data_IF_399635713817
#
_entry.id   IF_399635713817
#
_cell.length_a   1.000
_cell.length_b   1.000
_cell.length_c   1.000
_cell.angle_alpha   90.00
_cell.angle_beta   90.00
_cell.angle_gamma   90.00
#
_symmetry.space_group_name_H-M   'P 1'
#
loop_
_entity.id
_entity.type
_entity.pdbx_description
1 polymer ?
#
# COMPACT_ATOMS: atom_id res chain seq x y z
N UNK A 1 -10.23 -7.77 -17.83
CA UNK A 1 -9.39 -6.50 -17.53
C UNK A 1 -7.69 -6.93 -17.42
N UNK A 2 -6.82 -5.85 -18.33
CA UNK A 2 -5.46 -5.82 -18.09
C UNK A 2 -4.60 -5.87 -16.82
N UNK A 3 -4.18 -7.23 -16.84
CA UNK A 3 -3.34 -7.65 -15.32
C UNK A 3 -2.80 -6.47 -14.75
N UNK A 4 -2.33 -4.94 -15.39
CA UNK A 4 -2.23 -4.10 -15.11
C UNK A 4 -3.09 -3.35 -13.65
N UNK A 5 -3.96 -3.22 -14.55
CA UNK A 5 -4.84 -2.56 -13.93
C UNK A 5 -5.61 -3.59 -12.48
N UNK A 6 -5.22 -4.35 -12.52
CA UNK A 6 -5.98 -5.24 -11.47
C UNK A 6 -4.76 -5.15 -10.18
N UNK A 7 -3.37 -5.38 -10.47
CA UNK A 7 -2.17 -4.56 -9.86
C UNK A 7 -2.22 -3.65 -9.29
N UNK A 8 -3.14 -2.26 -10.08
CA UNK A 8 -3.22 -0.99 -9.36
C UNK A 8 -4.02 -1.15 -8.49
N UNK A 9 -5.57 -1.83 -8.69
CA UNK A 9 -6.63 -2.13 -7.46
C UNK A 9 -5.95 -2.77 -6.59
N UNK A 10 -5.21 -3.81 -6.16
CA UNK A 10 -4.62 -4.54 -5.40
C UNK A 10 -3.68 -2.90 -4.44
N UNK A 11 -2.70 -2.32 -4.96
CA UNK A 11 -1.73 -1.54 -4.15
C UNK A 11 -2.58 -0.72 -3.36
N UNK A 12 -3.52 -0.01 -4.46
CA UNK A 12 -4.76 0.94 -3.81
C UNK A 12 -5.35 0.27 -2.78
N UNK A 13 -5.91 -1.06 -2.32
CA UNK A 13 -6.46 -1.79 -1.20
C UNK A 13 -5.43 -1.92 -0.27
N UNK A 14 -4.02 -2.13 -0.75
CA UNK A 14 -3.17 -2.08 0.21
C UNK A 14 -2.36 -0.75 1.39
N UNK A 15 -2.96 -0.07 0.20
CA UNK A 15 -2.45 1.38 1.17
C UNK A 15 -3.22 1.91 2.06
N UNK A 16 -4.39 1.70 1.59
CA UNK A 16 -5.93 2.27 2.38
C UNK A 16 -5.81 1.15 3.94
N UNK A 17 -5.28 -0.33 3.63
CA UNK A 17 -5.15 -1.00 4.89
C UNK A 17 -3.95 -1.05 5.83
N UNK A 18 -2.48 -0.86 5.11
CA UNK A 18 -1.69 0.24 5.29
C UNK A 18 -2.16 1.28 6.91
N UNK A 19 -2.68 2.35 6.07
CA UNK A 19 -3.27 3.40 6.74
C UNK A 19 -4.61 3.04 7.78
N UNK A 20 -5.26 1.79 7.49
CA UNK A 20 -6.28 1.78 8.83
C UNK A 20 -5.26 1.08 9.87
N UNK A 21 -4.47 -0.07 9.43
CA UNK A 21 -3.19 -0.24 10.51
C UNK A 21 -2.63 0.51 11.40
N UNK A 22 -2.62 2.01 10.88
CA UNK A 22 -1.43 3.07 11.60
C UNK A 22 -2.67 3.47 12.57
N UNK A 23 -3.83 4.11 12.24
CA UNK A 23 -4.59 4.09 13.09
C UNK A 23 -4.94 3.42 14.03
N UNK A 24 -5.48 2.33 13.78
CA UNK A 24 -5.63 1.18 14.95
C UNK A 24 -4.15 0.96 16.10
N UNK A 25 -3.34 1.48 15.97
CA UNK A 25 -1.85 1.24 16.02
C UNK A 25 -2.26 2.67 16.91
N UNK A 26 -2.87 3.81 16.63
CA UNK A 26 -2.73 5.06 17.50
C UNK A 26 -1.35 6.10 17.00
N UNK A 27 -0.46 5.54 15.81
CA UNK A 27 0.50 5.98 15.81
C UNK A 27 0.60 7.51 14.99
N UNK A 28 1.19 8.68 16.52
CA UNK A 28 0.83 9.84 16.09
C UNK A 28 2.53 10.29 15.80
N UNK A 29 3.24 9.28 15.67
CA UNK A 29 4.34 9.81 14.88
C UNK A 29 4.77 9.55 13.04
N UNK A 30 4.96 10.32 12.56
CA UNK A 30 4.99 10.51 10.98
C UNK A 30 5.84 9.55 10.58
N UNK A 31 7.66 9.37 11.65
CA UNK A 31 8.39 8.47 11.55
C UNK A 31 7.92 6.89 11.53
N UNK A 32 7.13 6.31 12.78
CA UNK A 32 6.68 5.20 12.97
C UNK A 32 5.80 4.75 11.76
N UNK A 33 4.66 5.67 11.56
CA UNK A 33 3.76 5.55 10.24
C UNK A 33 4.68 5.06 8.98
N UNK A 34 5.17 6.05 8.46
CA UNK A 34 6.12 5.74 7.50
C UNK A 34 6.84 3.80 7.64
N UNK A 35 7.66 3.83 8.97
CA UNK A 35 8.26 2.51 9.12
C UNK A 35 7.40 1.62 8.46
N UNK A 36 6.10 1.22 9.19
CA UNK A 36 4.91 0.48 9.38
C UNK A 36 4.63 0.24 8.18
N UNK A 37 4.08 1.91 7.36
CA UNK A 37 3.56 1.59 6.25
C UNK A 37 5.27 0.93 5.05
N UNK A 38 5.91 1.35 5.16
CA UNK A 38 7.44 0.94 4.73
C UNK A 38 6.91 -1.03 4.54
N UNK A 39 6.90 -1.39 6.07
CA UNK A 39 6.83 -2.74 6.15
C UNK A 39 5.77 -3.69 5.39
N UNK A 40 4.92 -3.09 5.55
CA UNK A 40 3.58 -3.29 4.84
C UNK A 40 3.53 -3.77 3.08
N UNK A 41 3.89 -2.64 2.64
CA UNK A 41 4.76 -2.43 1.58
C UNK A 41 6.00 -3.61 1.21
N UNK A 42 6.74 -4.00 1.67
CA UNK A 42 7.49 -4.86 1.82
C UNK A 42 7.15 -6.38 1.67
N UNK A 43 5.75 -6.65 2.67
CA UNK A 43 5.22 -7.65 3.03
C UNK A 43 4.52 -7.63 1.34
N UNK A 44 3.57 -6.83 1.39
CA UNK A 44 2.70 -7.23 0.36
C UNK A 44 3.09 -7.17 -1.18
N UNK A 45 4.83 -6.09 -1.57
CA UNK A 45 5.25 -6.69 -2.88
C UNK A 45 6.00 -7.94 -2.91
N UNK A 46 6.31 -8.86 -1.53
CA UNK A 46 7.05 -10.31 -1.66
C UNK A 46 5.25 -10.94 -2.18
N UNK A 47 4.76 -10.74 -1.81
CA UNK A 47 3.06 -11.50 -1.87
C UNK A 47 2.89 -11.18 -3.70
N UNK A 48 2.89 -9.72 -4.05
CA UNK A 48 2.31 -9.79 -5.57
C UNK A 48 3.71 -10.36 -5.91
N UNK A 49 4.76 -10.58 -5.51
CA UNK A 49 5.92 -11.31 -6.68
C UNK A 49 5.46 -12.09 -6.69
N UNK A 50 4.93 -13.16 -5.56
CA UNK A 50 4.76 -14.90 -5.77
C UNK A 50 3.81 -14.96 -6.44
N UNK A 51 2.67 -14.18 -6.52
CA UNK A 51 1.30 -14.57 -6.97
C UNK A 51 1.38 -14.50 -8.48
N UNK A 52 2.17 -13.32 -8.89
CA UNK A 52 2.17 -13.12 -10.00
C UNK A 52 3.39 -13.50 -11.00
N UNK A 53 4.47 -14.01 -10.13
CA UNK A 53 5.34 -14.88 -10.31
C UNK A 53 4.96 -15.93 -11.67
N UNK A 54 4.06 -16.76 -11.05
CA UNK A 54 3.14 -17.67 -12.30
C UNK A 54 2.73 -17.18 -13.53
N UNK A 55 2.55 -15.75 -13.56
CA UNK A 55 1.47 -15.14 -14.40
C UNK A 55 2.23 -14.11 -15.69
N UNK A 56 3.21 -13.27 -14.54
CA UNK A 56 3.57 -11.90 -16.00
C UNK A 56 4.95 -12.27 -16.17
N UNK A 57 5.47 -12.13 -16.91
CA UNK A 57 6.71 -12.56 -17.74
C UNK A 57 8.01 -11.35 -17.11
N UNK A 58 7.29 -9.56 -16.95
CA UNK A 58 8.17 -8.55 -16.56
C UNK A 58 7.20 -8.11 -15.32
N UNK A 59 7.90 -9.06 -14.21
CA UNK A 59 7.47 -8.70 -13.03
C UNK A 59 8.30 -7.14 -13.06
N UNK A 60 9.64 -6.58 -13.33
CA UNK A 60 9.85 -5.64 -13.01
C UNK A 60 9.22 -4.14 -13.60
N UNK A 61 8.15 -4.57 -14.09
CA UNK A 61 7.04 -3.40 -14.54
C UNK A 61 6.09 -3.35 -13.35
N UNK A 62 5.50 -4.56 -12.50
CA UNK A 62 4.49 -4.54 -12.04
C UNK A 62 5.15 -3.56 -10.60
N UNK A 63 6.40 -3.71 -10.16
CA UNK A 63 7.06 -3.23 -8.76
C UNK A 63 7.83 -1.63 -9.45
N UNK A 64 7.76 -1.00 -10.03
CA UNK A 64 8.13 0.65 -10.81
C UNK A 64 6.43 1.14 -10.89
N UNK A 65 6.16 1.03 -11.43
CA UNK A 65 4.66 1.42 -12.00
C UNK A 65 3.52 1.30 -10.63
N UNK A 66 3.75 0.80 -9.75
CA UNK A 66 2.85 0.72 -8.02
C UNK A 66 3.17 1.50 -7.16
N UNK A 67 4.10 2.36 -7.04
CA UNK A 67 5.16 2.21 -5.76
C UNK A 67 4.15 4.10 -5.49
N UNK A 68 3.60 4.48 -6.40
CA UNK A 68 2.84 5.89 -6.02
C UNK A 68 2.22 5.78 -5.28
N UNK A 69 0.98 4.75 -6.25
CA UNK A 69 -0.49 4.97 -6.21
C UNK A 69 -0.13 4.33 -4.50
N UNK A 70 0.55 3.60 -4.23
CA UNK A 70 0.53 3.53 -3.18
C UNK A 70 1.07 4.43 -1.77
N UNK A 71 2.26 4.79 -1.92
CA UNK A 71 1.96 5.76 -1.05
C UNK A 71 0.99 7.02 -0.92
N UNK A 72 0.21 7.24 -2.16
CA UNK A 72 -0.36 8.45 -2.69
C UNK A 72 -2.00 7.67 -1.43
N UNK A 73 -2.11 6.26 -1.72
CA UNK A 73 -3.53 6.08 -1.35
C UNK A 73 -2.85 5.80 0.32
N UNK A 74 -2.02 5.85 1.03
CA UNK A 74 -1.82 5.11 2.17
C UNK A 74 -1.68 6.85 3.04
N UNK A 75 -0.97 7.61 2.48
CA UNK A 75 -1.18 9.13 2.75
C UNK A 75 -2.82 9.81 2.95
N UNK A 76 -3.22 9.41 2.07
CA UNK A 76 -4.85 10.20 1.82
C UNK A 76 -5.58 9.31 2.73
N UNK A 77 -5.39 8.01 3.07
CA UNK A 77 -5.79 7.44 3.95
C UNK A 77 -5.97 7.77 5.43
N UNK A 78 -4.74 7.63 5.28
CA UNK A 78 -4.04 7.66 6.79
C UNK A 78 -4.64 9.72 7.26
N UNK A 79 -4.08 10.24 6.84
CA UNK A 79 -4.65 11.90 6.95
C UNK A 79 -6.39 12.12 7.37
N UNK A 80 -7.31 11.18 6.55
CA UNK A 80 -8.80 11.03 6.44
C UNK A 80 -8.63 10.58 7.55
N UNK A 81 -8.45 9.17 8.18
CA UNK A 81 -8.57 8.61 9.35
C UNK A 81 -8.10 9.19 10.04
N UNK A 82 -7.16 9.68 10.76
CA UNK A 82 -7.00 10.33 11.61
C UNK A 82 -7.63 11.76 11.98
N UNK A 83 -8.18 12.48 10.67
CA UNK A 83 -9.35 13.37 11.07
C UNK A 83 -10.58 13.12 10.93
N UNK A 84 -10.96 12.29 11.11
CA UNK A 84 -12.20 11.40 11.25
C UNK A 84 -12.30 10.80 13.15
N UNK A 85 -11.19 10.49 13.24
CA UNK A 85 -10.57 10.02 14.71
C UNK A 85 -10.71 10.83 15.43
N UNK A 86 -10.07 12.28 15.29
CA UNK A 86 -10.05 13.50 15.79
C UNK A 86 -11.10 14.53 16.23
N UNK A 87 -11.97 13.91 15.35
CA UNK A 87 -13.28 14.38 15.44
C UNK A 87 -14.63 13.90 16.81
#
# INVERSE_FOLDING_TARGET
>A
MEPLNLIYWIKLGLGALAAIICVALRVNDIFTGIVMSTAVYLLSDRILKQMFAAKVDKLSSITKTGISIYIISWIFFWVLLYTLYSY
#
